data_IF_520721887780
#
_entry.id   IF_520721887780
#
_cell.length_a   1.000
_cell.length_b   1.000
_cell.length_c   1.000
_cell.angle_alpha   90.00
_cell.angle_beta   90.00
_cell.angle_gamma   90.00
#
_symmetry.space_group_name_H-M   'P 1'
#
loop_
_entity.id
_entity.type
_entity.pdbx_description
1 polymer ?
#
# COMPACT_ATOMS: atom_id res chain seq x y z
N UNK A 1 10.79 5.89 14.27
CA UNK A 1 9.68 6.56 12.96
C UNK A 1 8.44 5.83 12.93
N UNK A 2 8.26 4.63 12.72
CA UNK A 2 7.21 4.04 12.63
C UNK A 2 5.75 4.08 13.82
N UNK A 3 7.33 3.77 14.82
CA UNK A 3 6.34 3.56 16.39
C UNK A 3 6.12 5.08 16.89
N UNK A 4 7.52 5.83 16.48
CA UNK A 4 7.51 7.21 17.32
C UNK A 4 6.62 8.56 16.82
N UNK A 5 6.11 8.49 15.17
CA UNK A 5 5.39 8.89 14.27
C UNK A 5 4.20 8.57 13.81
N UNK A 6 3.01 8.04 14.35
CA UNK A 6 2.31 7.53 13.78
C UNK A 6 1.85 7.77 12.02
N UNK A 7 2.47 7.01 10.88
CA UNK A 7 2.45 6.92 9.54
C UNK A 7 1.28 6.60 8.71
N UNK A 8 0.67 7.09 7.64
CA UNK A 8 -1.08 6.03 7.34
C UNK A 8 -0.29 4.95 6.32
N UNK A 9 0.61 5.23 5.76
CA UNK A 9 1.32 4.07 4.72
C UNK A 9 3.13 4.21 5.01
N UNK A 10 3.32 2.89 4.71
CA UNK A 10 4.88 2.49 4.35
C UNK A 10 5.63 1.88 2.53
N UNK A 11 5.98 2.80 1.90
CA UNK A 11 6.94 2.51 0.96
C UNK A 11 8.15 1.82 1.09
N UNK A 12 8.34 0.36 0.68
CA UNK A 12 9.62 0.02 0.97
C UNK A 12 9.85 -1.36 0.24
N UNK A 13 10.20 -2.11 0.63
CA UNK A 13 10.38 -3.44 0.34
C UNK A 13 10.22 -4.62 1.11
N UNK A 14 10.11 -5.77 0.81
CA UNK A 14 9.82 -7.06 1.19
C UNK A 14 10.52 -7.10 2.76
N UNK A 15 11.53 -6.61 2.68
CA UNK A 15 11.76 -6.36 4.47
C UNK A 15 11.06 -5.46 5.22
N UNK A 16 10.39 -4.36 4.58
CA UNK A 16 9.81 -3.83 5.17
C UNK A 16 7.95 -4.58 5.88
N UNK A 17 8.05 -5.65 5.40
CA UNK A 17 6.82 -6.17 5.99
C UNK A 17 6.81 -6.76 7.27
N UNK A 18 8.12 -6.92 8.38
CA UNK A 18 8.41 -6.89 9.48
C UNK A 18 7.91 -5.70 10.60
N UNK A 19 8.26 -4.36 9.63
CA UNK A 19 7.80 -3.47 10.41
C UNK A 19 6.47 -2.54 10.13
N UNK A 20 5.66 -3.15 9.28
CA UNK A 20 4.72 -2.45 8.79
C UNK A 20 3.88 -3.55 9.45
N UNK A 21 4.34 -5.06 10.00
CA UNK A 21 3.15 -5.51 10.81
C UNK A 21 2.81 -5.40 12.33
N UNK A 22 4.28 -4.66 12.92
CA UNK A 22 4.20 -4.61 13.77
C UNK A 22 3.62 -2.76 14.38
N UNK A 23 4.27 -1.79 13.40
CA UNK A 23 3.33 -0.66 13.26
C UNK A 23 1.79 -0.64 13.23
N UNK A 24 1.19 -1.73 12.66
CA UNK A 24 -0.12 -1.75 12.03
C UNK A 24 -0.43 -0.95 10.46
N UNK A 25 0.51 -0.74 9.68
CA UNK A 25 0.23 0.11 8.78
C UNK A 25 0.73 -0.55 7.36
N UNK A 26 -0.66 -0.26 6.31
CA UNK A 26 0.14 -0.60 4.98
C UNK A 26 1.27 -0.38 4.38
N UNK A 27 1.66 -1.61 3.67
CA UNK A 27 3.19 -1.74 3.40
C UNK A 27 3.19 -1.73 1.45
N UNK A 28 3.18 -0.59 1.20
CA UNK A 28 3.32 -0.50 -0.78
C UNK A 28 5.01 -0.75 -1.12
N UNK A 29 5.02 -2.04 -1.81
CA UNK A 29 5.84 -2.84 -1.87
C UNK A 29 5.98 -1.71 -3.51
N UNK A 30 7.68 -1.12 -3.73
CA UNK A 30 7.72 -0.66 -4.37
C UNK A 30 9.40 -0.68 -4.71
N UNK A 31 10.45 -0.73 -4.94
CA UNK A 31 11.53 -1.43 -4.88
C UNK A 31 12.02 -2.25 -5.39
N UNK A 32 13.51 -2.42 -5.14
CA UNK A 32 13.79 -4.21 -4.92
C UNK A 32 14.28 -4.19 -3.21
N UNK A 33 14.19 -6.00 -3.01
CA UNK A 33 13.62 -6.99 -3.60
C UNK A 33 12.38 -7.08 -2.92
N UNK A 34 11.48 -7.49 -3.99
CA UNK A 34 9.81 -7.98 -4.36
C UNK A 34 9.46 -9.57 -4.08
N UNK A 35 10.16 -10.28 -3.26
CA UNK A 35 9.90 -11.81 -3.15
C UNK A 35 8.55 -12.48 -2.87
N UNK A 36 7.55 -11.40 -1.54
CA UNK A 36 6.07 -12.31 -1.55
C UNK A 36 5.20 -11.92 -2.11
N UNK A 37 5.59 -11.25 -3.58
CA UNK A 37 4.39 -11.11 -4.20
C UNK A 37 5.22 -11.42 -6.29
N UNK A 38 4.23 -12.11 -6.66
CA UNK A 38 4.73 -12.58 -8.07
C UNK A 38 4.50 -11.82 -9.22
N UNK A 39 5.40 -11.60 -10.05
CA UNK A 39 5.13 -10.54 -11.07
C UNK A 39 5.00 -9.30 -11.17
N UNK A 40 5.49 -8.85 -10.10
CA UNK A 40 5.45 -7.07 -9.57
C UNK A 40 6.27 -6.52 -10.53
N UNK A 41 7.44 -7.56 -10.71
CA UNK A 41 8.79 -6.65 -11.82
C UNK A 41 8.15 -6.46 -13.52
N UNK A 42 7.26 -7.17 -13.48
CA UNK A 42 6.20 -6.57 -14.91
C UNK A 42 5.98 -5.20 -15.26
N UNK A 43 5.48 -5.07 -13.99
CA UNK A 43 4.93 -3.57 -13.99
C UNK A 43 5.96 -2.57 -14.07
N UNK A 44 5.69 -1.72 -15.06
CA UNK A 44 6.83 -0.54 -14.61
C UNK A 44 6.31 0.76 -13.95
N UNK A 45 7.80 0.88 -12.93
CA UNK A 45 7.44 1.94 -11.98
C UNK A 45 7.46 2.99 -12.05
N UNK A 46 8.39 3.39 -13.81
CA UNK A 46 9.06 4.66 -14.01
C UNK A 46 7.79 5.25 -15.58
N UNK A 47 8.18 6.47 -15.66
CA UNK A 47 7.09 7.03 -16.90
C UNK A 47 6.05 6.99 -16.10
N UNK A 48 5.39 7.64 -17.23
CA UNK A 48 3.84 8.22 -17.17
C UNK A 48 3.32 6.69 -17.11
N UNK A 49 2.91 5.88 -17.21
CA UNK A 49 2.49 4.55 -17.06
C UNK A 49 2.98 4.21 -15.62
N UNK A 50 3.58 4.41 -15.23
CA UNK A 50 4.44 3.48 -14.05
C UNK A 50 3.56 4.68 -12.99
N UNK A 51 4.08 5.84 -13.19
CA UNK A 51 2.93 6.53 -12.33
C UNK A 51 1.36 6.05 -12.05
N UNK A 52 1.03 6.15 -13.10
CA UNK A 52 -0.70 5.61 -13.29
C UNK A 52 -0.76 4.04 -12.32
N UNK A 53 -0.18 3.46 -12.32
CA UNK A 53 -0.18 2.23 -11.67
C UNK A 53 0.32 2.01 -10.12
N UNK A 54 1.55 3.34 -10.12
CA UNK A 54 1.65 3.53 -8.54
C UNK A 54 0.29 4.08 -8.15
N UNK A 55 -0.15 5.12 -8.66
CA UNK A 55 -1.24 5.89 -7.89
C UNK A 55 -2.58 4.79 -7.82
N UNK A 56 -2.44 4.28 -8.99
CA UNK A 56 -3.80 3.55 -9.03
C UNK A 56 -3.37 2.21 -7.53
N UNK A 57 -2.08 1.76 -7.85
CA UNK A 57 -1.93 0.71 -6.29
C UNK A 57 -2.04 1.33 -5.39
N UNK A 58 -1.94 2.63 -4.79
CA UNK A 58 -1.77 3.38 -3.98
C UNK A 58 -3.52 3.95 -3.35
N UNK A 59 -4.60 4.34 -4.25
CA UNK A 59 -5.74 4.61 -4.11
C UNK A 59 -6.28 3.31 -4.21
N UNK A 60 -6.47 2.11 -4.44
CA UNK A 60 -6.95 1.45 -4.15
C UNK A 60 -6.95 0.48 -2.69
N UNK A 61 -5.81 0.73 -2.37
CA UNK A 61 -5.30 0.23 -1.08
C UNK A 61 -5.84 1.16 -0.16
N UNK A 62 -6.06 2.30 -0.21
CA UNK A 62 -6.68 3.07 0.96
C UNK A 62 -7.83 3.29 1.09
N UNK A 63 -8.53 2.98 -0.28
CA UNK A 63 -10.41 2.69 -0.36
C UNK A 63 -10.35 1.44 0.37
N UNK A 64 -9.67 0.27 0.12
CA UNK A 64 -9.36 -1.24 0.58
C UNK A 64 -9.95 -0.85 2.63
N UNK A 65 -8.75 -0.15 2.79
CA UNK A 65 -8.55 0.09 4.47
C UNK A 65 -9.78 1.03 4.89
N UNK A 66 -10.11 1.60 4.00
CA UNK A 66 -11.19 2.57 4.56
C UNK A 66 -12.56 1.97 4.33
N UNK A 67 -12.64 0.64 3.57
CA UNK A 67 -14.03 -0.13 3.62
C UNK A 67 -14.48 -1.16 4.53
N UNK A 68 -12.53 -1.58 5.19
CA UNK A 68 -12.64 -2.46 6.12
C UNK A 68 -12.92 -2.04 7.70
N UNK A 69 -12.44 -0.73 7.80
CA UNK A 69 -12.23 -0.02 9.39
C UNK A 69 -13.66 0.71 8.88
N UNK A 70 -14.88 1.00 8.56
CA UNK A 70 -15.48 1.80 8.20
C UNK A 70 -16.73 0.71 9.11
N UNK A 71 -17.65 2.18 10.17
CA UNK A 71 -19.00 1.78 10.35
C UNK A 71 -20.21 1.20 9.55
N UNK A 72 -20.94 0.60 9.66
CA UNK A 72 -21.81 -0.34 8.67
C UNK A 72 -22.64 1.11 8.15
N UNK A 73 -23.00 1.79 8.73
CA UNK A 73 -23.87 2.79 8.00
C UNK A 73 -22.76 4.04 7.36
N UNK A 74 -21.73 3.88 7.70
CA UNK A 74 -20.79 4.89 6.09
C UNK A 74 -20.24 4.14 5.42
N UNK A 75 -21.15 2.88 4.79
CA UNK A 75 -20.40 1.83 4.02
C UNK A 75 -21.32 2.08 2.87
N UNK A 76 -20.50 2.60 1.74
CA UNK A 76 -21.35 3.20 0.81
C UNK A 76 -20.55 2.64 -0.43
N UNK A 77 -21.55 1.85 -1.45
CA UNK A 77 -21.30 1.32 -2.63
C UNK A 77 -20.25 2.26 -4.13
N UNK A 78 -20.48 3.66 -4.03
CA UNK A 78 -19.85 4.60 -4.80
C UNK A 78 -19.05 5.40 -3.81
N UNK A 79 -17.68 5.71 -4.29
CA UNK A 79 -16.52 6.50 -3.57
C UNK A 79 -15.74 7.40 -4.76
#
# INVERSE_FOLDING_TARGET
LLMTDPVDAVIGDSHGKFAARDAKVPLFRFGFPVFDRVNKHRYPLVGYQGVVNMVTEICNKFIDIKDETCEDQQFELMR
#
